data_IF_936491315733
#
_entry.id   IF_936491315733
#
_cell.length_a   1.000
_cell.length_b   1.000
_cell.length_c   1.000
_cell.angle_alpha   90.00
_cell.angle_beta   90.00
_cell.angle_gamma   90.00
#
_symmetry.space_group_name_H-M   'P 1'
#
loop_
_entity.id
_entity.type
_entity.pdbx_description
1 polymer ?
#
# COMPACT_ATOMS: atom_id res chain seq x y z
N UNK A 1 22.28 9.20 5.63
CA UNK A 1 23.28 8.45 6.02
C UNK A 1 23.36 7.18 5.54
N UNK A 2 22.41 5.95 6.12
CA UNK A 2 22.80 4.52 5.51
C UNK A 2 23.12 4.32 4.26
N UNK A 3 22.81 5.49 3.23
CA UNK A 3 22.78 5.25 1.85
C UNK A 3 24.14 5.62 1.66
N UNK A 4 24.53 6.43 2.17
CA UNK A 4 26.00 7.24 1.78
C UNK A 4 26.94 6.59 2.17
N UNK A 5 26.64 5.57 3.59
CA UNK A 5 27.62 4.68 4.05
C UNK A 5 26.70 3.25 4.40
N UNK A 6 26.60 2.68 3.68
CA UNK A 6 26.25 1.08 3.75
C UNK A 6 26.68 -0.07 4.95
N UNK A 7 27.98 0.48 5.49
CA UNK A 7 27.57 -0.44 6.95
C UNK A 7 27.21 0.30 7.89
N UNK A 8 26.70 1.30 7.52
CA UNK A 8 25.76 1.97 8.82
C UNK A 8 24.49 1.27 8.76
N UNK A 9 24.14 0.66 7.87
CA UNK A 9 22.86 0.20 7.72
C UNK A 9 21.77 -0.92 8.38
N UNK A 10 23.20 -1.66 9.06
CA UNK A 10 22.81 -2.84 10.46
C UNK A 10 22.31 -1.99 11.65
N UNK A 11 23.16 -0.91 11.68
CA UNK A 11 23.12 -0.05 12.76
C UNK A 11 21.52 0.58 13.27
N UNK A 12 21.29 0.94 12.12
CA UNK A 12 20.01 1.21 11.69
C UNK A 12 18.81 0.40 11.78
N UNK A 13 18.51 -0.54 11.19
CA UNK A 13 18.00 -1.47 11.30
C UNK A 13 17.39 -2.47 12.71
N UNK A 14 18.99 -2.34 13.30
CA UNK A 14 18.82 -2.68 14.59
C UNK A 14 18.01 -1.53 15.62
N UNK A 15 18.17 -0.37 15.43
CA UNK A 15 17.49 0.64 16.09
C UNK A 15 16.14 0.57 16.36
N UNK A 16 16.04 0.53 14.27
CA UNK A 16 14.46 0.03 14.11
C UNK A 16 13.59 -0.88 14.89
N UNK A 17 14.47 -1.95 14.45
CA UNK A 17 13.57 -2.85 15.66
C UNK A 17 13.74 -2.98 17.14
N UNK A 18 14.76 -2.07 17.57
CA UNK A 18 14.80 -1.98 18.85
C UNK A 18 13.24 -0.77 19.57
N UNK A 19 13.52 -0.22 18.40
CA UNK A 19 12.14 1.24 18.63
C UNK A 19 10.85 0.21 18.94
N UNK A 20 10.71 -0.80 17.51
CA UNK A 20 9.54 -1.42 17.44
C UNK A 20 9.07 -2.38 18.55
N UNK A 21 9.85 -3.02 19.64
CA UNK A 21 9.58 -3.68 20.34
C UNK A 21 9.76 -2.85 22.10
N UNK A 22 9.69 -1.26 21.88
CA UNK A 22 9.23 -0.67 22.39
C UNK A 22 7.86 -0.84 22.67
N UNK A 23 7.02 -1.44 23.88
CA UNK A 23 6.14 -2.06 24.87
C UNK A 23 5.32 -0.37 26.03
N UNK A 24 6.86 0.17 26.06
CA UNK A 24 6.36 1.06 27.63
C UNK A 24 5.25 2.10 27.14
N UNK A 25 5.05 3.01 25.71
CA UNK A 25 3.83 3.28 25.37
C UNK A 25 2.85 3.29 25.29
N UNK A 26 2.37 1.50 24.99
CA UNK A 26 1.21 1.10 24.74
C UNK A 26 0.65 1.05 26.13
N UNK A 27 -0.31 1.95 26.54
CA UNK A 27 -1.44 1.97 27.36
C UNK A 27 -2.41 0.69 27.64
N UNK A 28 -1.96 0.45 28.68
CA UNK A 28 -2.64 -0.72 29.24
C UNK A 28 -3.46 -0.49 31.05
N UNK A 29 -5.03 -0.45 30.65
CA UNK A 29 -5.62 -0.15 31.46
C UNK A 29 -5.46 -1.22 33.32
N UNK A 30 -5.99 -1.01 34.00
CA UNK A 30 -6.62 -2.43 35.34
C UNK A 30 -6.92 -3.21 35.44
N UNK A 31 -7.53 -3.64 34.04
CA UNK A 31 -8.22 -4.33 33.37
C UNK A 31 -7.54 -5.33 32.23
N UNK A 32 -6.42 -5.18 32.23
CA UNK A 32 -5.50 -5.60 30.97
C UNK A 32 -5.53 -5.20 29.45
N UNK A 33 -6.33 -4.29 29.14
CA UNK A 33 -7.25 -3.92 28.27
C UNK A 33 -5.95 -2.64 27.43
N UNK A 34 -5.71 -2.85 26.68
CA UNK A 34 -5.02 -1.54 25.59
C UNK A 34 -6.02 -0.61 25.09
N UNK A 35 -6.07 0.70 25.80
CA UNK A 35 -6.77 2.04 25.07
C UNK A 35 -6.00 2.49 24.54
N UNK A 36 -6.47 3.15 22.63
CA UNK A 36 -5.46 4.00 22.46
C UNK A 36 -6.58 4.79 21.58
N UNK A 37 -6.32 6.32 21.84
CA UNK A 37 -7.15 7.08 20.94
C UNK A 37 -7.18 6.57 19.55
N UNK A 38 -8.53 6.65 19.09
CA UNK A 38 -8.72 6.47 17.69
C UNK A 38 -9.54 7.24 17.23
N UNK A 39 -9.00 8.07 16.05
CA UNK A 39 -9.45 8.91 14.91
C UNK A 39 -9.79 8.66 13.77
N UNK A 40 -11.54 8.85 13.64
CA UNK A 40 -12.03 8.06 12.63
C UNK A 40 -11.83 9.06 11.91
N UNK A 41 -12.31 9.16 10.38
CA UNK A 41 -11.75 9.85 9.28
C UNK A 41 -11.03 10.98 9.77
N UNK A 42 -10.22 10.77 10.37
CA UNK A 42 -8.67 12.06 10.26
C UNK A 42 -7.77 12.33 9.36
N UNK A 43 -8.00 10.94 8.33
CA UNK A 43 -7.24 10.48 6.70
C UNK A 43 -8.75 11.60 5.83
N UNK A 44 -7.51 12.12 4.75
CA UNK A 44 -8.13 12.59 3.84
C UNK A 44 -8.71 12.03 3.02
N UNK A 45 -8.41 10.42 3.34
CA UNK A 45 -9.44 9.12 2.55
C UNK A 45 -10.16 8.62 3.50
N UNK A 46 -10.70 9.20 4.60
CA UNK A 46 -11.73 9.00 5.65
C UNK A 46 -11.19 7.77 6.67
N UNK A 47 -9.70 7.07 6.39
CA UNK A 47 -9.53 6.14 7.30
C UNK A 47 -8.83 6.37 8.83
N UNK A 48 -9.47 5.89 9.70
CA UNK A 48 -9.25 5.91 11.43
C UNK A 48 -7.22 6.15 11.20
N UNK A 49 -7.32 7.03 11.75
CA UNK A 49 -5.68 7.42 12.34
C UNK A 49 -5.43 7.02 13.86
N UNK A 50 -5.16 5.45 13.97
CA UNK A 50 -4.78 5.36 15.79
C UNK A 50 -3.36 5.47 15.72
N UNK A 51 -2.97 6.48 17.18
CA UNK A 51 -1.65 6.26 17.56
C UNK A 51 -0.96 5.23 17.47
N UNK A 52 0.46 5.00 16.23
CA UNK A 52 0.96 4.42 16.03
C UNK A 52 1.71 3.53 17.60
N UNK A 53 2.17 4.31 18.21
CA UNK A 53 3.05 4.40 19.83
C UNK A 53 2.54 3.21 20.74
N UNK A 54 0.94 3.93 20.43
CA UNK A 54 -0.25 3.21 21.25
C UNK A 54 -0.86 2.61 21.10
N UNK A 55 -1.28 2.06 19.86
CA UNK A 55 -1.83 1.26 19.51
C UNK A 55 -1.57 0.04 19.54
N UNK A 56 -2.63 -1.56 20.30
CA UNK A 56 -1.59 -2.55 20.06
C UNK A 56 -1.14 -3.52 19.31
N UNK A 57 -1.68 -2.83 17.90
CA UNK A 57 -1.62 -3.56 16.82
C UNK A 57 -0.37 -2.41 15.83
N UNK A 58 -0.04 -1.50 16.43
CA UNK A 58 0.96 -0.67 15.76
C UNK A 58 2.75 -1.59 16.06
N UNK A 59 3.14 -2.01 17.20
CA UNK A 59 4.26 -2.51 17.08
C UNK A 59 4.59 -3.78 15.65
N UNK A 60 5.52 -4.30 15.78
CA UNK A 60 5.76 -5.44 14.93
C UNK A 60 5.01 -6.62 15.07
N UNK A 61 4.77 -7.38 13.90
CA UNK A 61 3.65 -8.32 13.72
C UNK A 61 3.83 -9.63 14.53
N UNK A 62 4.86 -9.72 14.81
CA UNK A 62 5.79 -10.78 15.87
C UNK A 62 5.55 -10.54 17.39
N UNK A 63 4.97 -9.19 18.00
CA UNK A 63 4.57 -8.86 19.05
C UNK A 63 2.70 -9.51 19.47
N UNK A 64 2.48 -9.35 18.32
CA UNK A 64 1.17 -9.63 18.22
C UNK A 64 0.54 -10.85 19.26
N UNK A 65 1.28 -11.92 19.34
CA UNK A 65 1.27 -12.92 20.03
C UNK A 65 1.28 -12.78 21.49
N UNK A 66 1.12 -11.49 21.75
CA UNK A 66 1.49 -11.42 23.56
C UNK A 66 -0.19 -10.75 23.57
N UNK A 67 -1.15 -10.67 22.42
CA UNK A 67 -1.96 -10.57 22.81
C UNK A 67 -3.16 -11.29 23.14
N UNK A 68 -3.36 -11.63 24.03
CA UNK A 68 -4.35 -12.93 24.76
C UNK A 68 -6.08 -12.42 24.56
N UNK A 69 -6.83 -12.69 23.73
CA UNK A 69 -8.19 -12.90 24.31
C UNK A 69 -9.08 -13.21 25.43
N UNK A 70 -9.76 -13.03 26.27
CA UNK A 70 -9.91 -13.37 27.60
C UNK A 70 -10.18 -15.00 27.10
N UNK A 71 -10.69 -15.86 28.63
CA UNK A 71 -10.83 -17.10 28.48
C UNK A 71 -12.37 -17.48 27.54
N UNK A 72 -12.27 -18.44 26.95
CA UNK A 72 -13.63 -18.64 26.24
C UNK A 72 -13.00 -17.83 24.68
N UNK A 73 -13.17 -17.09 24.46
CA UNK A 73 -13.12 -15.77 23.20
C UNK A 73 -11.43 -16.20 22.65
N UNK A 74 -11.68 -16.52 21.11
CA UNK A 74 -10.19 -16.27 20.35
C UNK A 74 -9.90 -14.40 19.55
N UNK A 75 -8.66 -14.47 19.33
CA UNK A 75 -8.57 -13.34 18.49
C UNK A 75 -8.50 -14.03 17.03
N UNK A 76 -9.55 -13.13 16.11
CA UNK A 76 -9.59 -13.28 14.41
C UNK A 76 -8.93 -12.20 13.65
N UNK A 77 -7.86 -11.95 12.88
CA UNK A 77 -7.33 -11.10 12.12
C UNK A 77 -7.98 -11.60 11.00
N UNK A 78 -8.88 -10.56 10.24
CA UNK A 78 -9.07 -10.64 8.93
C UNK A 78 -8.65 -9.70 8.06
N UNK A 79 -8.00 -9.77 6.81
CA UNK A 79 -7.23 -8.63 6.18
C UNK A 79 -7.88 -8.88 4.47
N UNK A 80 -8.62 -8.33 3.83
CA UNK A 80 -8.72 -7.98 2.60
C UNK A 80 -7.04 -8.43 1.74
N UNK A 81 -7.10 -9.54 0.93
CA UNK A 81 -6.02 -9.25 -0.38
C UNK A 81 -5.60 -8.51 -1.11
N UNK A 82 -4.73 -7.80 -0.93
CA UNK A 82 -4.73 -6.92 -2.06
C UNK A 82 -5.81 -6.11 -2.17
N UNK A 83 -6.63 -5.36 -1.39
CA UNK A 83 -7.57 -4.66 -2.27
C UNK A 83 -7.63 -3.20 -2.58
N UNK A 84 -6.48 -2.58 -2.26
CA UNK A 84 -6.60 -2.05 -3.23
C UNK A 84 -6.51 -1.69 -4.63
N UNK A 85 -6.00 -3.11 -4.50
CA UNK A 85 -5.55 -3.49 -6.29
C UNK A 85 -7.20 -3.94 -6.98
N UNK A 86 -7.44 -4.41 -6.42
CA UNK A 86 -8.55 -5.15 -6.33
C UNK A 86 -9.86 -3.83 -6.79
N UNK A 87 -9.50 -2.75 -6.14
CA UNK A 87 -10.79 -1.90 -5.76
C UNK A 87 -10.51 -0.92 -7.35
N UNK A 88 -9.01 -0.69 -7.03
CA UNK A 88 -8.54 -0.17 -9.22
C UNK A 88 -8.67 -0.96 -10.07
N UNK A 89 -8.98 -2.10 -9.99
CA UNK A 89 -9.51 -2.74 -11.31
C UNK A 89 -10.93 -2.96 -11.32
N UNK A 90 -11.73 -2.47 -10.53
CA UNK A 90 -13.29 -2.64 -10.47
C UNK A 90 -13.57 -0.93 -10.91
N UNK A 91 -12.76 0.02 -10.36
CA UNK A 91 -13.59 0.90 -10.31
C UNK A 91 -12.80 1.78 -12.31
N UNK A 92 -11.51 1.05 -12.48
CA UNK A 92 -11.56 1.48 -13.91
C UNK A 92 -11.87 0.47 -14.94
N UNK A 93 -12.58 -1.06 -14.74
CA UNK A 93 -13.20 -1.47 -15.40
C UNK A 93 -11.61 -2.19 -16.09
N UNK A 94 -10.72 -2.14 -15.81
CA UNK A 94 -9.39 -3.30 -16.79
C UNK A 94 -9.78 -4.40 -16.27
N UNK A 95 -9.62 -5.44 -17.27
CA UNK A 95 -9.91 -6.48 -17.49
C UNK A 95 -8.84 -7.48 -17.10
N UNK A 96 -7.60 -7.01 -17.62
CA UNK A 96 -6.42 -7.42 -17.14
C UNK A 96 -6.04 -7.05 -15.51
N UNK A 97 -6.30 -6.30 -14.94
CA UNK A 97 -6.00 -6.40 -13.65
C UNK A 97 -7.33 -6.59 -12.80
N UNK A 98 -8.56 -7.47 -12.87
CA UNK A 98 -9.57 -8.16 -12.81
C UNK A 98 -8.84 -9.34 -13.03
N UNK A 99 -8.36 -9.69 -13.89
CA UNK A 99 -7.91 -11.31 -14.25
C UNK A 99 -6.68 -11.43 -13.18
N UNK A 100 -5.95 -10.48 -13.09
CA UNK A 100 -4.73 -10.66 -11.91
C UNK A 100 -5.15 -10.42 -10.58
N UNK A 101 -6.11 -9.76 -10.38
CA UNK A 101 -6.85 -9.83 -8.77
C UNK A 101 -7.35 -11.50 -8.64
N UNK A 102 -8.20 -11.88 -9.90
CA UNK A 102 -8.72 -12.77 -9.46
C UNK A 102 -8.06 -14.14 -9.66
N UNK A 103 -6.35 -13.71 -9.92
CA UNK A 103 -5.20 -15.08 -9.96
C UNK A 103 -4.92 -15.30 -8.65
N UNK A 104 -5.33 -14.57 -7.47
CA UNK A 104 -5.12 -14.65 -6.58
C UNK A 104 -3.68 -14.05 -5.85
N UNK A 105 -2.86 -13.58 -6.95
CA UNK A 105 -1.43 -13.24 -6.65
C UNK A 105 -0.95 -11.90 -8.29
N UNK A 106 -1.73 -10.59 -7.85
CA UNK A 106 -1.75 -9.99 -8.90
C UNK A 106 -0.60 -9.46 -9.16
N UNK A 107 0.30 -9.75 -8.87
CA UNK A 107 1.88 -9.13 -8.80
C UNK A 107 2.50 -10.55 -9.57
N UNK A 108 2.76 -11.08 -9.41
CA UNK A 108 3.06 -12.59 -10.31
C UNK A 108 2.43 -12.55 -11.70
N UNK A 109 1.31 -12.07 -11.63
CA UNK A 109 0.19 -12.39 -13.04
C UNK A 109 0.34 -10.97 -13.66
N UNK A 110 0.79 -9.88 -13.41
CA UNK A 110 1.30 -8.74 -13.63
C UNK A 110 2.53 -8.96 -14.49
N UNK A 111 3.57 -9.78 -13.93
CA UNK A 111 4.93 -9.70 -14.41
C UNK A 111 4.70 -10.83 -15.37
N UNK A 112 3.84 -11.87 -15.31
CA UNK A 112 3.51 -12.90 -16.77
C UNK A 112 3.04 -12.22 -17.74
N UNK A 113 1.94 -10.83 -17.41
CA UNK A 113 1.08 -10.10 -18.83
C UNK A 113 1.94 -9.39 -19.52
N UNK A 114 2.71 -8.82 -18.83
CA UNK A 114 4.13 -8.14 -18.85
C UNK A 114 4.95 -8.76 -19.99
N UNK A 115 5.12 -9.83 -19.39
CA UNK A 115 6.01 -10.76 -20.68
C UNK A 115 7.07 -10.68 -20.04
N UNK A 116 7.31 -10.05 -18.54
CA UNK A 116 8.52 -10.28 -17.55
C UNK A 116 8.87 -11.67 -17.21
N UNK A 117 8.01 -12.33 -17.08
CA UNK A 117 8.46 -14.01 -16.58
C UNK A 117 7.37 -14.80 -17.45
N UNK A 118 8.38 -16.13 -17.52
CA UNK A 118 6.78 -17.14 -18.33
C UNK A 118 5.58 -17.44 -17.84
N UNK A 119 4.32 -17.95 -18.35
CA UNK A 119 3.28 -18.45 -18.36
C UNK A 119 2.94 -19.58 -16.56
N UNK A 120 4.23 -20.25 -16.65
CA UNK A 120 4.40 -21.22 -15.92
C UNK A 120 4.78 -20.67 -14.49
N UNK A 121 5.38 -19.36 -14.18
CA UNK A 121 6.29 -18.29 -12.71
C UNK A 121 5.35 -19.01 -11.70
N UNK A 122 6.15 -19.12 -10.99
CA UNK A 122 5.66 -19.28 -9.43
C UNK A 122 5.93 -18.72 -8.66
N UNK A 123 5.45 -17.75 -7.46
CA UNK A 123 5.79 -17.42 -5.83
C UNK A 123 7.69 -18.20 -5.89
N UNK A 124 7.76 -18.84 -6.05
CA UNK A 124 8.84 -20.04 -5.73
C UNK A 124 9.88 -19.50 -6.84
N UNK A 125 9.77 -19.75 -7.82
CA UNK A 125 10.77 -19.87 -8.83
C UNK A 125 10.69 -18.41 -9.19
N UNK A 126 10.28 -17.34 -9.32
CA UNK A 126 10.76 -16.11 -9.85
C UNK A 126 10.30 -14.78 -8.36
N UNK A 127 10.49 -15.09 -7.72
CA UNK A 127 10.58 -14.43 -6.28
C UNK A 127 10.46 -12.98 -6.46
N UNK A 128 12.36 -12.88 -6.92
CA UNK A 128 12.93 -11.35 -7.21
C UNK A 128 12.27 -10.59 -7.95
N UNK A 129 11.60 -11.49 -9.33
CA UNK A 129 10.67 -10.87 -10.12
C UNK A 129 9.60 -10.08 -9.48
N UNK A 130 8.65 -10.84 -8.93
CA UNK A 130 7.57 -10.82 -8.22
C UNK A 130 7.71 -9.63 -7.58
N UNK A 131 8.74 -9.10 -6.05
CA UNK A 131 8.66 -8.72 -5.49
C UNK A 131 9.02 -7.14 -6.13
N UNK A 132 9.83 -7.01 -7.17
CA UNK A 132 10.05 -5.95 -8.04
C UNK A 132 8.64 -5.50 -8.42
N UNK A 133 8.11 -6.31 -9.11
CA UNK A 133 6.38 -6.18 -9.95
C UNK A 133 5.11 -5.74 -8.76
N UNK A 134 5.57 -6.17 -7.41
CA UNK A 134 4.92 -5.87 -6.12
C UNK A 134 5.17 -4.02 -5.75
N UNK A 135 6.47 -3.77 -5.70
CA UNK A 135 7.24 -2.76 -5.64
C UNK A 135 6.23 -1.90 -6.71
N UNK A 136 6.78 -2.02 -8.25
CA UNK A 136 5.94 -0.93 -9.13
C UNK A 136 4.67 -1.02 -8.76
N UNK A 137 3.94 -2.14 -8.55
CA UNK A 137 2.08 -1.86 -8.65
C UNK A 137 1.95 -0.48 -7.07
N UNK A 138 2.43 -1.23 -6.07
CA UNK A 138 2.38 -0.21 -4.72
C UNK A 138 2.80 1.35 -5.26
N UNK A 139 4.14 1.58 -5.92
CA UNK A 139 4.73 2.63 -6.29
C UNK A 139 3.20 3.37 -7.12
N UNK A 140 2.49 2.64 -7.93
CA UNK A 140 1.82 3.39 -8.79
C UNK A 140 0.19 3.74 -8.02
N UNK A 141 0.37 3.01 -7.00
CA UNK A 141 -1.01 3.01 -6.76
C UNK A 141 -0.84 4.54 -5.20
N UNK A 142 0.47 4.53 -5.20
CA UNK A 142 0.93 6.09 -3.97
C UNK A 142 1.53 6.62 -5.07
N UNK A 143 1.00 6.76 -6.08
CA UNK A 143 1.77 7.88 -7.05
C UNK A 143 3.35 8.34 -6.62
N UNK A 144 3.91 7.14 -6.44
CA UNK A 144 5.64 7.24 -6.53
C UNK A 144 6.28 7.09 -7.62
N UNK A 145 6.89 7.95 -8.29
CA UNK A 145 8.23 8.49 -8.63
C UNK A 145 9.08 7.22 -9.45
N UNK A 146 9.74 7.31 -10.13
CA UNK A 146 10.99 6.79 -10.87
C UNK A 146 11.91 6.41 -9.99
N UNK A 147 12.34 7.66 -9.38
CA UNK A 147 13.20 8.11 -8.10
C UNK A 147 13.22 7.02 -7.06
N UNK A 148 12.28 7.53 -6.81
CA UNK A 148 11.96 6.26 -5.31
C UNK A 148 11.42 4.73 -5.25
N UNK A 149 10.84 4.53 -6.56
CA UNK A 149 10.64 3.24 -6.97
C UNK A 149 11.92 2.48 -6.97
N UNK A 150 13.04 3.41 -7.44
CA UNK A 150 14.75 2.91 -7.74
C UNK A 150 14.80 2.51 -6.58
N UNK A 151 14.95 3.27 -5.45
CA UNK A 151 15.73 3.00 -4.42
C UNK A 151 15.02 2.04 -3.56
N UNK A 152 13.56 1.66 -3.26
CA UNK A 152 12.83 1.19 -3.06
C UNK A 152 13.14 -0.88 -3.23
N UNK A 153 13.12 -1.03 -4.73
CA UNK A 153 13.54 -2.05 -5.18
C UNK A 153 15.42 -2.36 -5.19
N UNK A 154 15.79 -1.34 -4.60
CA UNK A 154 17.30 -1.44 -5.06
C UNK A 154 17.93 -1.79 -6.67
N UNK A 155 17.40 -1.07 -7.15
CA UNK A 155 17.67 -0.96 -8.60
C UNK A 155 18.21 0.36 -9.43
N UNK A 156 19.17 0.27 -10.57
CA UNK A 156 18.80 1.56 -11.31
C UNK A 156 17.37 2.04 -11.50
N UNK A 157 17.61 3.73 -11.86
CA UNK A 157 16.57 4.65 -12.12
C UNK A 157 15.62 3.64 -13.84
N UNK A 158 16.64 3.93 -14.29
CA UNK A 158 16.24 3.18 -15.75
C UNK A 158 15.57 1.74 -15.36
N UNK A 159 15.81 0.72 -14.35
CA UNK A 159 14.63 -0.27 -14.47
C UNK A 159 13.29 0.24 -13.76
N UNK A 160 13.53 1.07 -12.72
CA UNK A 160 12.30 1.47 -12.16
C UNK A 160 11.15 1.89 -13.16
N UNK A 161 11.84 2.92 -14.09
CA UNK A 161 11.36 3.08 -15.36
C UNK A 161 10.68 2.55 -16.23
N UNK A 162 11.04 1.21 -16.33
CA UNK A 162 10.94 0.01 -17.20
C UNK A 162 10.09 -0.46 -17.08
N UNK A 163 9.58 -0.70 -15.25
CA UNK A 163 8.46 -1.31 -14.66
C UNK A 163 7.39 -0.16 -14.81
N UNK A 164 7.67 1.21 -14.32
CA UNK A 164 6.24 1.86 -14.80
C UNK A 164 5.54 2.23 -15.99
N UNK A 165 6.95 1.95 -16.98
CA UNK A 165 6.40 1.62 -18.16
C UNK A 165 5.20 0.48 -18.57
N UNK A 166 6.10 -0.83 -18.17
CA UNK A 166 5.31 -1.87 -18.49
C UNK A 166 4.16 -1.85 -17.64
N UNK A 167 3.59 -1.53 -16.92
CA UNK A 167 2.75 -1.04 -15.78
C UNK A 167 1.35 -0.25 -16.51
N UNK A 168 1.96 0.76 -17.27
CA UNK A 168 1.05 1.53 -18.23
C UNK A 168 0.94 0.97 -19.71
N UNK A 169 1.72 0.11 -19.89
CA UNK A 169 1.46 -0.51 -21.05
C UNK A 169 0.31 -1.94 -21.28
N UNK A 170 0.53 -2.40 -19.80
CA UNK A 170 -0.17 -3.57 -19.65
C UNK A 170 -1.58 -3.32 -19.15
N UNK A 171 -1.50 -2.16 -18.04
CA UNK A 171 -2.98 -1.62 -17.47
C UNK A 171 -3.93 -0.17 -18.60
N UNK A 172 -3.85 -0.39 -19.53
CA UNK A 172 -3.99 1.07 -20.31
C UNK A 172 -5.13 1.54 -19.84
N UNK A 173 -6.58 0.66 -19.58
CA UNK A 173 -8.02 1.11 -18.83
C UNK A 173 -7.60 1.87 -17.76
N UNK A 174 -6.99 1.06 -17.04
CA UNK A 174 -6.41 1.61 -15.30
C UNK A 174 -5.63 3.10 -15.82
N UNK A 175 -4.73 3.30 -16.64
CA UNK A 175 -4.12 4.53 -16.74
C UNK A 175 -5.17 5.37 -17.52
N UNK A 176 -5.79 5.12 -18.96
CA UNK A 176 -6.95 6.23 -19.17
C UNK A 176 -7.63 6.73 -17.80
N UNK A 177 -8.28 5.97 -17.21
CA UNK A 177 -9.34 6.28 -15.71
C UNK A 177 -8.60 6.97 -14.80
N UNK A 178 -7.61 6.79 -14.45
CA UNK A 178 -6.92 7.53 -13.42
C UNK A 178 -6.65 9.07 -13.81
N UNK A 179 -5.89 9.28 -15.04
CA UNK A 179 -5.83 10.54 -15.58
C UNK A 179 -7.10 11.34 -15.78
N UNK A 180 -7.99 10.21 -16.29
CA UNK A 180 -9.63 11.27 -16.62
C UNK A 180 -10.33 11.62 -15.05
N UNK A 181 -9.96 10.55 -14.10
CA UNK A 181 -10.52 10.91 -12.88
C UNK A 181 -9.59 12.45 -11.91
N UNK A 182 -8.24 12.10 -12.87
CA UNK A 182 -7.84 13.50 -11.66
C UNK A 182 -8.31 14.72 -12.74
N UNK A 183 -8.00 14.57 -13.34
CA UNK A 183 -8.77 15.84 -14.60
C UNK A 183 -9.96 16.55 -13.67
N UNK A 184 -10.57 15.69 -13.98
CA UNK A 184 -12.48 15.59 -13.58
C UNK A 184 -11.96 16.37 -12.47
N UNK A 185 -11.31 15.90 -10.97
CA UNK A 185 -10.85 16.50 -9.84
C UNK A 185 -10.37 17.95 -9.85
N UNK A 186 -9.62 18.02 -10.72
CA UNK A 186 -8.77 19.72 -10.51
C UNK A 186 -10.29 20.39 -11.31
N UNK A 187 -11.20 20.29 -12.30
CA UNK A 187 -12.01 20.76 -13.09
C UNK A 187 -13.04 21.50 -11.83
N UNK A 188 -13.73 20.47 -11.71
CA UNK A 188 -14.48 20.18 -10.45
C UNK A 188 -14.40 20.65 -9.18
N UNK A 189 -12.98 20.87 -8.65
CA UNK A 189 -12.31 21.50 -7.28
C UNK A 189 -12.96 20.49 -6.42
N UNK A 190 -13.08 19.02 -6.68
CA UNK A 190 -13.57 18.02 -5.49
C UNK A 190 -13.34 16.63 -6.36
N UNK A 191 -13.45 15.73 -5.92
CA UNK A 191 -13.65 14.02 -5.89
C UNK A 191 -14.22 13.31 -5.23
N UNK A 192 -15.07 12.49 -5.42
CA UNK A 192 -15.98 11.52 -4.03
C UNK A 192 -15.22 9.94 -4.39
N UNK A 193 -15.69 9.21 -3.41
CA UNK A 193 -16.00 7.66 -3.59
C UNK A 193 -17.24 7.28 -3.87
N UNK A 194 -17.44 6.23 -4.62
CA UNK A 194 -18.19 5.82 -4.87
C UNK A 194 -19.25 5.74 -3.72
N UNK A 195 -19.26 5.73 -2.46
CA UNK A 195 -20.50 5.87 -1.34
C UNK A 195 -20.26 7.36 -0.59
N UNK A 196 -19.72 8.24 -1.53
CA UNK A 196 -19.85 9.67 -1.05
C UNK A 196 -18.90 10.66 -0.40
N UNK A 197 -17.97 10.16 -0.04
CA UNK A 197 -16.59 10.40 0.85
C UNK A 197 -16.41 11.36 -0.26
N UNK A 198 -16.08 12.73 -0.07
CA UNK A 198 -15.57 14.15 -0.69
C UNK A 198 -14.37 14.31 0.10
N UNK A 199 -13.39 14.51 -1.00
CA UNK A 199 -12.09 15.43 -0.93
C UNK A 199 -11.99 16.70 -1.81
N UNK A 200 -12.09 17.42 -0.97
CA UNK A 200 -11.37 19.09 -1.85
C UNK A 200 -10.61 18.88 -2.48
N UNK A 201 -10.55 19.51 -3.91
CA UNK A 201 -9.29 20.09 -4.76
C UNK A 201 -8.86 21.77 -4.09
N UNK A 202 -8.28 22.35 -3.52
CA UNK A 202 -7.73 23.52 -3.19
C UNK A 202 -6.27 24.08 -3.30
N UNK A 203 -6.00 24.90 -4.02
CA UNK A 203 -4.60 25.64 -4.36
C UNK A 203 -3.93 24.39 -5.07
N UNK A 204 -2.37 24.49 -5.02
CA UNK A 204 -1.89 23.29 -5.24
C UNK A 204 -2.20 22.00 -5.54
N UNK A 205 -2.27 21.53 -6.77
CA UNK A 205 -2.83 20.44 -6.67
C UNK A 205 -1.64 19.04 -6.31
N UNK A 206 -1.73 18.36 -5.50
CA UNK A 206 -1.38 16.88 -5.37
C UNK A 206 -1.78 15.86 -5.62
N UNK A 207 -1.41 15.54 -7.01
CA UNK A 207 -1.30 14.77 -8.01
C UNK A 207 -1.28 13.41 -7.19
N UNK A 208 -0.09 13.05 -6.41
CA UNK A 208 -0.75 11.41 -5.90
C UNK A 208 -1.55 11.30 -4.63
N UNK A 209 -2.44 12.37 -4.12
CA UNK A 209 -3.40 12.38 -3.36
C UNK A 209 -4.56 11.78 -4.13
N UNK A 210 -4.62 12.53 -5.19
CA UNK A 210 -6.11 12.50 -6.35
C UNK A 210 -6.33 10.65 -5.99
N UNK A 211 -4.91 10.83 -6.87
CA UNK A 211 -4.67 9.17 -7.73
C UNK A 211 -4.90 8.32 -6.70
N UNK A 212 -4.61 8.19 -5.41
CA UNK A 212 -5.04 7.48 -4.27
C UNK A 212 -6.31 7.36 -3.69
N UNK A 213 -6.52 9.11 -3.73
CA UNK A 213 -8.03 9.44 -3.27
C UNK A 213 -9.20 7.60 -3.74
N UNK A 214 -9.33 7.22 -4.72
CA UNK A 214 -10.72 6.42 -5.41
C UNK A 214 -10.13 5.30 -4.65
N UNK A 215 -8.91 4.72 -4.57
CA UNK A 215 -8.67 3.57 -3.95
C UNK A 215 -8.93 3.21 -3.00
N UNK A 216 -8.11 3.92 -1.50
CA UNK A 216 -7.96 4.31 -0.15
C UNK A 216 -9.20 4.88 -0.04
N UNK A 217 -10.01 5.92 -0.34
CA UNK A 217 -11.10 5.71 0.10
C UNK A 217 -12.32 5.24 -0.12
N UNK A 218 -12.43 4.16 -1.10
CA UNK A 218 -13.29 2.90 -0.99
C UNK A 218 -13.02 1.53 -0.23
N UNK A 219 -11.51 1.60 0.12
CA UNK A 219 -11.33 0.39 0.73
C UNK A 219 -11.46 0.23 2.43
#
# INVERSE_FOLDING_TARGET
>A
MARIYPKVAPIRELRSALSEMRLSNITVGDDGRNRCLLSPFASKTGRNQPSNSRFIYGPSVWLRGLIKPPKGFCLVYVDYSQQEFGIAAALSGDEKMMEAYRSGDPYLAFAIQAGAVPQGATKKSHKVEREQFKACVLAVQYGMGEISLAQRINQPVARARQLLALHRQTYRTFWAWSDATQDEAILNGKLWTTFGWEIRVKGQVNSRSLRNFPMQGNG
#
